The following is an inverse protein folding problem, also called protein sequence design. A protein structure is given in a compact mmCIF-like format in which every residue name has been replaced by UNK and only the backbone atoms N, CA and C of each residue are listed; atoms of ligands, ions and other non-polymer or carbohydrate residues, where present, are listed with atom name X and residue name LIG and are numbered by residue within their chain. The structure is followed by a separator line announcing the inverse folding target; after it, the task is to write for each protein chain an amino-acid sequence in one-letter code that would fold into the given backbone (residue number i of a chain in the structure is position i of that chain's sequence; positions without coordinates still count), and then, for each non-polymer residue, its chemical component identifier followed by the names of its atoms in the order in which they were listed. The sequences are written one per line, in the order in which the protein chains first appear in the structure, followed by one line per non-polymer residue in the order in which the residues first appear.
data_IF_501348370632
#
_entry.id   IF_501348370632
#
_cell.length_a   1.000
_cell.length_b   1.000
_cell.length_c   1.000
_cell.angle_alpha   90.00
_cell.angle_beta   90.00
_cell.angle_gamma   90.00
#
_symmetry.space_group_name_H-M   'P 1'
#
loop_
_entity.id
_entity.type
_entity.pdbx_description
1 polymer ?
#
# COMPACT_ATOMS: atom_id res chain seq x y z
N UNK A 1 -21.31 -63.31 24.76
CA UNK A 1 -20.72 -62.22 25.44
C UNK A 1 -21.34 -61.26 25.94
N UNK A 2 -21.88 -61.27 27.31
CA UNK A 2 -23.00 -60.30 28.20
C UNK A 2 -22.42 -59.00 28.83
N UNK A 3 -21.05 -58.64 28.68
CA UNK A 3 -19.89 -58.23 29.25
C UNK A 3 -19.14 -57.42 27.92
N UNK A 4 -18.33 -56.12 28.51
CA UNK A 4 -17.26 -55.61 28.03
C UNK A 4 -16.22 -56.30 27.37
N UNK A 5 -15.41 -56.35 26.42
CA UNK A 5 -14.15 -56.72 25.44
C UNK A 5 -13.20 -56.01 26.09
N UNK A 6 -12.44 -56.46 27.10
CA UNK A 6 -11.12 -55.88 27.60
C UNK A 6 -9.91 -56.04 26.75
N UNK A 7 -9.28 -55.38 26.70
CA UNK A 7 -7.71 -55.61 26.12
C UNK A 7 -6.71 -55.03 26.16
N UNK A 8 -5.72 -55.60 27.33
CA UNK A 8 -4.99 -54.67 28.19
C UNK A 8 -3.68 -54.55 26.72
N UNK A 9 -4.34 -55.04 25.51
CA UNK A 9 -2.44 -54.94 24.26
C UNK A 9 -2.81 -53.97 23.73
N UNK A 10 -1.76 -53.22 23.75
CA UNK A 10 -1.35 -51.20 23.35
C UNK A 10 -1.75 -51.54 21.50
N UNK A 11 -1.51 -52.70 20.73
CA UNK A 11 -2.25 -53.17 19.57
C UNK A 11 -3.73 -53.83 20.07
N UNK A 12 -4.65 -53.12 20.34
CA UNK A 12 -5.72 -53.78 20.52
C UNK A 12 -6.38 -54.68 19.83
N UNK A 13 -7.32 -54.02 19.07
CA UNK A 13 -7.97 -54.77 17.75
C UNK A 13 -7.55 -54.26 16.49
N UNK A 14 -7.68 -55.50 15.21
CA UNK A 14 -7.27 -55.43 14.28
C UNK A 14 -8.14 -55.89 13.39
N UNK A 15 -8.71 -55.08 12.27
CA UNK A 15 -9.28 -55.41 11.00
C UNK A 15 -8.60 -55.72 9.55
N UNK A 16 -8.16 -56.73 8.89
CA UNK A 16 -7.28 -57.10 8.13
C UNK A 16 -7.69 -57.84 6.76
N UNK A 17 -7.35 -57.47 5.94
CA UNK A 17 -7.11 -58.27 4.67
C UNK A 17 -5.88 -59.00 4.47
N UNK A 18 -5.35 -59.35 3.20
CA UNK A 18 -4.28 -59.83 2.71
C UNK A 18 -2.96 -59.14 2.77
N UNK A 19 -3.68 -57.77 2.22
CA UNK A 19 -2.85 -56.30 2.05
C UNK A 19 -2.79 -55.68 3.32
N UNK A 20 -4.15 -54.74 3.79
CA UNK A 20 -3.73 -53.92 4.62
C UNK A 20 -4.81 -54.31 6.02
N UNK A 21 -4.07 -53.68 7.42
CA UNK A 21 -4.39 -53.86 8.14
C UNK A 21 -4.56 -53.11 8.63
N UNK A 22 -5.68 -52.36 9.28
CA UNK A 22 -6.07 -50.98 10.50
C UNK A 22 -5.98 -51.65 11.77
N UNK A 23 -4.96 -51.00 12.51
CA UNK A 23 -5.08 -51.87 13.85
C UNK A 23 -5.45 -50.07 15.09
N UNK A 24 -6.51 -50.59 15.98
CA UNK A 24 -6.60 -49.86 16.91
C UNK A 24 -5.83 -49.46 18.40
N UNK A 25 -4.79 -48.43 18.11
CA UNK A 25 -3.68 -48.79 19.39
C UNK A 25 -3.90 -47.78 20.29
N UNK A 26 -3.97 -48.22 21.13
CA UNK A 26 -3.65 -47.25 22.88
C UNK A 26 -2.25 -47.05 22.53
N UNK A 27 -1.74 -45.76 22.43
CA UNK A 27 -0.35 -45.64 23.30
C UNK A 27 -0.94 -44.98 24.91
N UNK A 28 0.23 -44.54 25.43
CA UNK A 28 0.26 -43.89 26.54
C UNK A 28 -1.14 -43.02 26.80
N UNK A 29 -1.03 -41.67 26.15
CA UNK A 29 -1.93 -40.82 25.82
C UNK A 29 -2.57 -40.60 24.85
N UNK A 30 -2.34 -41.39 23.53
CA UNK A 30 -3.64 -41.30 22.41
C UNK A 30 -4.48 -42.71 22.18
N UNK A 31 -5.15 -42.61 21.45
CA UNK A 31 -6.41 -43.45 20.62
C UNK A 31 -5.64 -43.01 19.45
N UNK A 32 -5.31 -44.29 18.73
CA UNK A 32 -4.71 -44.19 17.19
C UNK A 32 -5.40 -45.56 16.26
N UNK A 33 -5.87 -44.63 14.99
CA UNK A 33 -5.97 -46.07 14.37
C UNK A 33 -4.93 -45.69 12.95
N UNK A 34 -4.21 -47.08 13.02
CA UNK A 34 -2.70 -47.05 12.16
C UNK A 34 -3.26 -47.91 11.22
N UNK A 35 -2.88 -47.46 9.81
CA UNK A 35 -2.88 -48.57 9.32
C UNK A 35 -1.45 -49.30 9.09
N UNK A 36 -1.04 -50.66 8.67
CA UNK A 36 -0.52 -51.77 8.77
C UNK A 36 0.74 -51.28 7.04
N UNK A 37 2.01 -51.87 7.00
CA UNK A 37 2.54 -51.92 5.93
C UNK A 37 1.72 -53.05 4.77
N UNK A 38 1.78 -52.37 3.38
CA UNK A 38 1.00 -53.76 2.46
C UNK A 38 1.69 -54.68 2.30
N UNK A 39 0.89 -55.78 2.38
CA UNK A 39 1.18 -57.25 2.19
C UNK A 39 1.46 -57.57 3.67
N UNK A 40 1.36 -56.91 4.99
CA UNK A 40 1.60 -56.99 6.25
C UNK A 40 0.13 -57.29 7.04
N UNK A 41 -1.39 -57.25 6.05
CA UNK A 41 -2.46 -56.67 6.89
C UNK A 41 -2.71 -58.05 8.28
N UNK A 42 -2.38 -59.09 8.16
CA UNK A 42 -2.66 -60.29 9.29
C UNK A 42 -1.74 -60.06 10.33
N UNK A 43 -0.76 -60.21 10.43
CA UNK A 43 1.26 -60.13 11.38
C UNK A 43 1.57 -59.22 11.38
N UNK A 44 1.76 -57.97 10.61
CA UNK A 44 2.19 -56.89 10.34
C UNK A 44 2.37 -56.35 11.42
N UNK A 45 3.37 -55.14 11.45
CA UNK A 45 3.24 -54.04 12.96
C UNK A 45 2.49 -53.38 12.57
N UNK A 46 2.27 -52.00 13.39
CA UNK A 46 1.60 -50.78 12.92
C UNK A 46 2.65 -50.07 12.03
N UNK A 47 1.90 -49.26 10.57
CA UNK A 47 2.47 -48.83 10.04
C UNK A 47 2.92 -47.46 10.34
N UNK A 48 3.91 -46.42 9.87
CA UNK A 48 4.06 -45.03 10.21
C UNK A 48 2.74 -44.20 9.99
N UNK A 49 1.75 -44.57 9.09
CA UNK A 49 0.52 -43.34 9.61
C UNK A 49 -0.12 -42.93 10.66
N UNK A 50 -0.96 -41.91 10.35
CA UNK A 50 -1.40 -40.96 11.35
C UNK A 50 -2.74 -40.33 10.78
N UNK A 51 -3.26 -40.92 10.22
CA UNK A 51 -4.85 -40.75 9.22
C UNK A 51 -5.62 -40.02 10.85
N UNK A 52 -5.82 -40.76 11.73
CA UNK A 52 -6.59 -40.29 12.73
C UNK A 52 -5.86 -40.38 14.36
N UNK A 53 -5.58 -39.41 15.04
CA UNK A 53 -5.75 -39.15 16.45
C UNK A 53 -6.61 -38.72 17.96
N UNK A 54 -6.59 -39.22 18.56
CA UNK A 54 -7.81 -38.78 19.89
C UNK A 54 -6.25 -38.23 21.24
N UNK A 55 -5.82 -37.57 21.75
CA UNK A 55 -5.48 -37.14 22.87
C UNK A 55 -6.36 -37.49 23.99
N UNK A 56 -6.16 -38.62 24.41
CA UNK A 56 -6.90 -39.07 25.41
C UNK A 56 -6.89 -37.75 26.95
N UNK A 57 -5.69 -37.14 27.33
CA UNK A 57 -6.00 -35.92 27.93
C UNK A 57 -6.69 -34.90 27.34
N UNK A 58 -7.00 -34.66 26.72
CA UNK A 58 -7.15 -33.00 26.12
C UNK A 58 -8.45 -33.41 25.05
N UNK A 59 -8.70 -34.67 24.48
CA UNK A 59 -10.12 -35.32 23.33
C UNK A 59 -9.64 -34.06 22.50
N UNK A 60 -8.51 -33.49 21.90
CA UNK A 60 -8.50 -33.17 20.51
C UNK A 60 -8.19 -34.14 19.62
N UNK A 61 -8.63 -33.93 18.85
CA UNK A 61 -8.76 -34.97 17.23
C UNK A 61 -8.11 -34.12 16.02
N UNK A 62 -6.53 -34.60 16.20
CA UNK A 62 -5.62 -34.54 14.81
C UNK A 62 -6.03 -35.46 13.49
N UNK A 63 -6.22 -34.93 12.78
CA UNK A 63 -6.03 -35.29 11.11
C UNK A 63 -4.98 -34.89 10.43
N UNK A 64 -3.93 -35.59 10.57
CA UNK A 64 -2.67 -34.80 9.93
C UNK A 64 -2.40 -35.55 8.19
N UNK A 65 -3.28 -35.91 7.91
CA UNK A 65 -3.36 -35.97 6.51
C UNK A 65 -4.63 -35.40 5.86
N UNK A 66 -4.56 -35.43 4.24
CA UNK A 66 -5.15 -34.87 3.57
C UNK A 66 -6.99 -35.50 3.85
N UNK A 67 -7.49 -34.38 4.64
CA UNK A 67 -8.91 -34.38 4.61
C UNK A 67 -10.03 -34.25 3.87
N UNK A 68 -10.04 -35.08 2.67
CA UNK A 68 -11.26 -35.17 2.00
C UNK A 68 -12.48 -35.22 2.16
N UNK A 69 -12.87 -34.38 2.51
CA UNK A 69 -14.48 -33.96 3.11
C UNK A 69 -15.26 -34.51 2.01
N UNK A 70 -15.61 -36.00 1.36
CA UNK A 70 -16.85 -36.13 0.63
C UNK A 70 -18.18 -35.65 1.34
N UNK A 71 -18.49 -35.12 0.53
CA UNK A 71 -20.01 -34.02 1.10
C UNK A 71 -19.73 -32.64 1.60
N UNK A 72 -20.12 -32.46 2.83
CA UNK A 72 -20.08 -31.23 3.77
C UNK A 72 -19.15 -31.13 4.67
N UNK A 73 -18.68 -30.00 5.28
CA UNK A 73 -17.97 -30.48 6.55
C UNK A 73 -18.48 -28.84 7.24
N UNK A 74 -18.31 -29.00 8.94
CA UNK A 74 -18.95 -28.08 9.49
C UNK A 74 -17.60 -27.92 10.78
N UNK A 75 -17.59 -26.44 11.26
CA UNK A 75 -16.24 -26.14 12.03
C UNK A 75 -17.13 -24.76 13.49
N UNK A 76 -16.84 -25.92 14.30
CA UNK A 76 -18.05 -25.51 15.45
C UNK A 76 -17.22 -24.62 16.41
N UNK A 77 -16.60 -23.38 15.99
CA UNK A 77 -15.58 -21.98 16.18
C UNK A 77 -15.21 -21.45 15.28
N UNK A 78 -14.15 -20.86 15.79
CA UNK A 78 -13.39 -20.26 15.07
C UNK A 78 -12.99 -20.88 13.94
N UNK A 79 -12.65 -20.69 12.17
CA UNK A 79 -12.11 -20.99 11.68
C UNK A 79 -10.78 -20.50 11.06
N UNK A 80 -9.49 -21.06 11.32
CA UNK A 80 -7.90 -20.31 11.03
C UNK A 80 -8.28 -20.95 9.36
N UNK A 81 -8.24 -20.39 7.99
CA UNK A 81 -8.42 -20.56 6.82
C UNK A 81 -6.75 -19.90 7.04
N UNK A 82 -5.23 -20.23 7.59
CA UNK A 82 -4.22 -20.50 7.11
C UNK A 82 -3.53 -19.56 8.00
N UNK A 83 -4.75 -19.35 9.01
CA UNK A 83 -4.30 -18.49 11.03
C UNK A 83 -5.09 -19.15 12.07
N UNK A 84 -4.28 -18.79 12.95
CA UNK A 84 -4.80 -19.02 14.64
C UNK A 84 -5.52 -17.60 14.41
N UNK A 85 -7.22 -17.68 14.62
CA UNK A 85 -7.96 -16.98 14.25
C UNK A 85 -7.85 -16.24 16.17
N UNK A 86 -6.69 -14.92 15.76
CA UNK A 86 -6.55 -14.65 16.91
C UNK A 86 -8.03 -13.31 16.91
N UNK A 87 -8.45 -12.82 15.97
CA UNK A 87 -9.73 -12.08 16.10
C UNK A 87 -10.81 -12.70 17.29
N UNK A 88 -10.94 -13.71 17.75
CA UNK A 88 -11.51 -14.10 18.78
C UNK A 88 -12.84 -14.99 18.18
N UNK A 89 -13.45 -15.57 18.91
CA UNK A 89 -15.26 -16.35 18.28
C UNK A 89 -14.68 -16.96 17.27
N UNK A 90 -16.34 -16.80 16.27
CA UNK A 90 -15.77 -17.71 15.17
C UNK A 90 -15.78 -17.14 13.87
N UNK A 91 -14.56 -16.63 13.04
CA UNK A 91 -13.63 -15.93 12.92
C UNK A 91 -13.02 -16.32 11.53
N UNK A 92 -12.89 -15.86 10.33
CA UNK A 92 -12.07 -16.38 9.20
C UNK A 92 -10.89 -15.23 9.37
N UNK A 93 -9.62 -15.68 9.90
CA UNK A 93 -8.51 -14.27 9.91
C UNK A 93 -7.86 -15.53 8.45
N UNK A 94 -8.07 -14.57 7.09
CA UNK A 94 -7.48 -14.53 5.79
C UNK A 94 -7.37 -13.05 5.49
N UNK A 95 -7.34 -12.24 6.20
CA UNK A 95 -8.57 -11.47 6.10
C UNK A 95 -10.07 -11.43 6.53
N UNK A 96 -10.51 -10.47 6.32
CA UNK A 96 -11.94 -10.54 6.71
C UNK A 96 -13.24 -11.37 5.38
N UNK A 97 -14.69 -10.98 5.28
CA UNK A 97 -15.15 -11.61 3.92
C UNK A 97 -15.42 -11.27 3.09
N UNK A 98 -15.00 -10.03 2.97
CA UNK A 98 -14.90 -9.05 1.07
C UNK A 98 -13.40 -8.09 1.72
N UNK A 99 -13.21 -8.68 2.24
CA UNK A 99 -11.33 -8.00 2.31
C UNK A 99 -10.75 -9.54 2.40
N UNK A 100 -10.00 -9.56 0.75
CA UNK A 100 -9.17 -11.36 0.65
C UNK A 100 -8.27 -11.09 -0.20
N UNK A 101 -8.38 -12.42 -0.97
CA UNK A 101 -7.57 -12.35 -2.24
C UNK A 101 -8.38 -13.10 -3.23
N UNK A 102 -8.67 -12.84 -4.45
CA UNK A 102 -9.55 -13.47 -5.64
C UNK A 102 -8.69 -13.99 -6.57
N UNK A 103 -8.02 -14.75 -6.94
CA UNK A 103 -7.94 -15.55 -8.47
C UNK A 103 -9.00 -15.49 -9.37
N UNK A 104 -8.99 -14.08 -10.16
CA UNK A 104 -9.57 -13.99 -11.08
C UNK A 104 -9.00 -14.70 -12.66
N UNK A 105 -8.71 -15.40 -12.67
CA UNK A 105 -8.18 -16.15 -13.52
C UNK A 105 -6.43 -16.31 -13.80
N UNK A 106 -6.06 -17.23 -14.94
CA UNK A 106 -4.42 -17.72 -15.04
C UNK A 106 -3.81 -15.98 -14.75
N UNK A 107 -2.51 -16.07 -13.77
CA UNK A 107 -1.59 -14.80 -13.50
C UNK A 107 -2.64 -13.68 -12.90
N UNK A 108 -3.48 -13.51 -12.57
CA UNK A 108 -4.46 -12.45 -12.06
C UNK A 108 -5.30 -12.62 -10.77
N UNK A 109 -4.24 -12.26 -9.94
CA UNK A 109 -4.21 -11.85 -8.22
C UNK A 109 -5.40 -10.78 -8.04
N UNK A 110 -6.51 -10.91 -7.46
CA UNK A 110 -7.23 -9.72 -6.94
C UNK A 110 -6.94 -9.34 -5.58
N UNK A 111 -6.71 -7.93 -4.99
CA UNK A 111 -6.87 -7.89 -3.57
C UNK A 111 -8.71 -7.38 -3.35
N UNK A 112 -9.31 -7.44 -2.40
CA UNK A 112 -10.66 -7.06 -2.56
C UNK A 112 -10.39 -6.62 -1.17
N UNK A 113 -11.22 -5.52 -0.79
CA UNK A 113 -11.67 -4.73 0.48
C UNK A 113 -12.81 -4.29 0.53
N UNK A 114 -13.62 -4.75 1.47
CA UNK A 114 -14.82 -3.59 1.42
C UNK A 114 -16.03 -4.12 0.17
N UNK A 115 -15.25 -5.32 -0.66
CA UNK A 115 -15.63 -5.81 -1.39
C UNK A 115 -15.78 -4.87 -3.06
N UNK A 116 -14.53 -4.09 -2.56
CA UNK A 116 -14.33 -3.15 -3.86
C UNK A 116 -12.63 -4.30 -4.38
N UNK A 117 -12.61 -4.40 -5.30
CA UNK A 117 -11.18 -4.65 -6.28
C UNK A 117 -10.59 -3.58 -6.20
N UNK A 118 -9.20 -3.36 -4.80
CA UNK A 118 -8.81 -2.08 -5.14
C UNK A 118 -7.61 -2.72 -5.46
N UNK A 119 -6.79 -3.80 -5.37
CA UNK A 119 -5.61 -4.03 -5.81
C UNK A 119 -5.65 -5.38 -7.00
N UNK A 120 -4.59 -5.40 -8.41
CA UNK A 120 -5.01 -6.19 -9.06
C UNK A 120 -3.29 -6.63 -8.93
N UNK A 121 -2.76 -7.72 -8.98
CA UNK A 121 -1.60 -8.29 -9.23
C UNK A 121 -1.63 -9.09 -10.27
N UNK A 122 -0.90 -8.77 -11.37
CA UNK A 122 -0.66 -9.65 -12.41
C UNK A 122 0.82 -9.29 -13.00
N UNK A 123 0.90 -10.20 -14.49
CA UNK A 123 1.97 -10.40 -14.96
C UNK A 123 2.49 -9.01 -15.41
N UNK A 124 1.53 -7.77 -16.09
CA UNK A 124 1.44 -6.82 -16.73
C UNK A 124 2.11 -4.95 -15.05
N UNK A 125 1.30 -4.49 -15.63
CA UNK A 125 1.65 -3.15 -14.65
C UNK A 125 0.49 -3.67 -13.62
N UNK A 126 0.80 -3.60 -12.51
CA UNK A 126 0.39 -3.44 -10.98
C UNK A 126 -0.94 -2.38 -11.23
N UNK A 127 -2.39 -3.11 -11.18
CA UNK A 127 -2.99 -2.14 -11.17
C UNK A 127 -4.01 -1.55 -9.79
N UNK A 128 -3.78 -0.48 -9.27
CA UNK A 128 -4.88 0.41 -7.89
C UNK A 128 -5.48 0.52 -8.78
N UNK A 129 -6.83 0.25 -8.57
CA UNK A 129 -8.16 1.17 -8.84
C UNK A 129 -8.58 2.37 -7.72
N UNK A 130 -7.86 2.62 -6.63
CA UNK A 130 -7.82 3.10 -5.67
C UNK A 130 -6.87 4.26 -5.55
N UNK A 131 -7.03 5.39 -4.74
CA UNK A 131 -6.00 6.39 -4.65
C UNK A 131 -5.04 5.64 -3.54
N UNK A 132 -3.70 6.11 -4.08
CA UNK A 132 -2.94 5.42 -3.32
C UNK A 132 -2.10 6.82 -2.63
N UNK A 133 -1.96 6.46 -0.95
CA UNK A 133 -1.49 7.35 -0.02
C UNK A 133 -0.11 6.64 0.42
N UNK A 134 0.88 7.61 0.25
CA UNK A 134 2.19 7.08 0.06
C UNK A 134 2.82 8.26 1.81
N UNK A 135 3.26 7.50 2.28
CA UNK A 135 3.71 8.51 4.33
C UNK A 135 4.84 9.07 3.39
N UNK A 136 5.77 8.30 2.13
CA UNK A 136 7.21 8.44 2.02
C UNK A 136 6.75 9.03 0.48
N UNK A 137 8.03 9.86 -0.26
CA UNK A 137 8.18 9.85 -1.62
C UNK A 137 7.84 8.98 -2.61
N UNK A 138 7.28 9.49 -3.26
CA UNK A 138 7.41 8.37 -4.79
C UNK A 138 7.96 9.17 -5.28
N UNK A 139 9.27 7.88 -5.96
CA UNK A 139 10.19 8.29 -7.39
C UNK A 139 9.60 7.29 -8.79
N UNK A 140 8.99 8.26 -9.81
CA UNK A 140 8.68 7.47 -10.98
C UNK A 140 9.76 7.46 -11.68
N UNK A 141 10.15 6.29 -12.41
CA UNK A 141 11.23 6.22 -13.47
C UNK A 141 11.63 7.17 -14.34
N UNK A 142 9.75 7.44 -14.97
CA UNK A 142 9.56 8.83 -15.54
C UNK A 142 8.61 9.32 -15.23
N UNK A 143 8.67 11.00 -15.23
CA UNK A 143 8.17 11.99 -14.71
C UNK A 143 7.29 12.78 -16.11
N UNK A 144 7.11 12.55 -17.24
CA UNK A 144 7.00 13.05 -18.79
C UNK A 144 5.53 13.63 -17.88
N UNK A 145 4.48 12.48 -17.42
CA UNK A 145 2.75 12.90 -17.04
C UNK A 145 2.94 14.09 -16.21
N UNK A 146 3.92 14.28 -15.60
CA UNK A 146 4.04 15.27 -14.23
C UNK A 146 4.77 16.67 -14.99
N UNK A 147 5.60 16.63 -15.48
CA UNK A 147 6.09 17.43 -16.37
C UNK A 147 5.55 18.19 -17.78
N UNK A 148 4.80 17.36 -17.96
CA UNK A 148 3.71 17.91 -19.00
C UNK A 148 2.48 19.10 -18.33
N UNK A 149 2.02 18.63 -17.11
CA UNK A 149 1.05 19.18 -16.35
C UNK A 149 1.57 19.98 -15.95
N UNK A 150 2.56 20.30 -14.78
CA UNK A 150 3.35 21.23 -13.85
C UNK A 150 4.56 21.36 -14.92
N UNK A 151 3.98 22.81 -15.71
CA UNK A 151 5.36 23.02 -16.90
C UNK A 151 6.85 23.29 -15.83
N UNK A 152 7.58 22.18 -16.25
CA UNK A 152 9.12 22.46 -15.97
C UNK A 152 9.74 22.63 -17.55
N UNK A 153 9.12 22.16 -18.95
CA UNK A 153 9.24 22.30 -20.20
C UNK A 153 8.79 24.01 -20.96
N UNK A 154 9.43 24.81 -20.56
CA UNK A 154 9.49 26.37 -21.37
C UNK A 154 9.37 27.20 -20.80
N UNK A 155 8.41 27.13 -19.66
CA UNK A 155 7.52 28.87 -19.44
C UNK A 155 7.64 28.79 -17.93
N UNK A 156 7.59 28.19 -16.71
CA UNK A 156 7.46 28.35 -15.64
C UNK A 156 8.44 29.24 -15.10
N UNK A 157 7.91 30.13 -14.25
CA UNK A 157 8.15 31.08 -13.60
C UNK A 157 8.91 30.29 -12.30
N UNK A 158 10.31 30.19 -12.26
CA UNK A 158 11.10 29.74 -10.82
C UNK A 158 12.02 30.78 -10.40
N UNK A 159 11.73 32.09 -10.30
CA UNK A 159 12.02 33.05 -9.26
C UNK A 159 11.90 34.55 -10.20
N UNK A 160 11.03 35.50 -9.41
CA UNK A 160 11.09 37.28 -10.01
C UNK A 160 12.05 37.74 -9.03
N UNK A 161 12.47 38.67 -9.43
CA UNK A 161 13.06 39.93 -8.85
C UNK A 161 13.10 41.25 -9.78
N UNK A 162 13.51 42.65 -8.94
CA UNK A 162 13.99 43.73 -9.67
C UNK A 162 15.10 43.91 -10.45
N UNK A 163 14.84 44.33 -11.62
CA UNK A 163 16.22 44.76 -12.30
C UNK A 163 17.44 46.05 -12.28
N UNK A 164 18.19 46.15 -12.41
CA UNK A 164 18.68 47.16 -12.13
C UNK A 164 18.19 48.05 -11.96
N UNK A 165 18.30 49.48 -11.00
CA UNK A 165 18.09 50.84 -10.27
C UNK A 165 18.23 51.38 -11.91
N UNK A 166 17.24 52.24 -12.29
CA UNK A 166 16.81 53.26 -13.11
C UNK A 166 16.45 54.79 -12.33
N UNK A 167 16.17 55.77 -13.47
CA UNK A 167 16.02 57.24 -12.56
C UNK A 167 15.61 58.03 -13.57
N UNK A 168 14.67 58.33 -13.01
CA UNK A 168 14.04 59.76 -14.27
C UNK A 168 14.14 61.07 -13.52
N UNK A 169 14.77 62.11 -14.28
CA UNK A 169 14.93 63.64 -13.07
C UNK A 169 14.17 64.70 -14.75
N UNK A 170 13.41 65.29 -14.37
CA UNK A 170 13.00 66.57 -15.62
C UNK A 170 13.80 67.54 -15.45
N UNK A 171 14.48 68.41 -16.70
CA UNK A 171 15.48 69.15 -16.83
C UNK A 171 15.33 70.61 -15.53
N UNK A 172 14.64 70.66 -14.87
CA UNK A 172 14.96 71.80 -13.53
C UNK A 172 13.70 71.36 -12.95
N UNK A 173 13.99 72.24 -11.24
CA UNK A 173 12.91 71.81 -10.26
C UNK A 173 11.29 72.79 -10.81
N UNK A 174 11.57 73.86 -11.88
CA UNK A 174 10.23 74.61 -12.19
C UNK A 174 9.72 74.19 -13.22
N UNK A 175 9.61 72.56 -13.59
CA UNK A 175 9.19 71.74 -14.92
C UNK A 175 7.81 71.29 -14.25
N UNK A 176 7.11 71.13 -15.09
CA UNK A 176 5.68 70.29 -14.90
C UNK A 176 5.67 68.80 -15.60
N UNK A 177 6.27 67.79 -14.87
CA UNK A 177 6.43 66.57 -15.40
C UNK A 177 5.11 65.29 -14.63
N UNK A 178 5.48 64.82 -16.06
CA UNK A 178 4.83 63.10 -16.36
C UNK A 178 5.55 61.98 -16.96
N UNK A 179 5.60 60.98 -16.01
CA UNK A 179 6.98 60.23 -16.62
C UNK A 179 5.73 58.88 -16.48
N UNK A 180 5.75 58.31 -17.74
CA UNK A 180 5.42 56.47 -17.70
C UNK A 180 6.39 56.13 -17.73
N UNK A 181 6.35 54.95 -17.12
CA UNK A 181 7.64 54.11 -16.58
C UNK A 181 7.69 53.31 -17.63
N UNK A 182 7.04 52.88 -18.68
CA UNK A 182 6.64 51.78 -19.58
C UNK A 182 6.60 50.40 -19.44
N UNK A 183 6.33 49.98 -20.11
CA UNK A 183 6.26 47.79 -19.82
C UNK A 183 7.01 47.26 -18.59
N UNK A 184 6.60 46.84 -17.83
CA UNK A 184 6.83 45.93 -17.05
C UNK A 184 7.67 46.81 -16.07
N UNK A 185 8.17 48.24 -15.82
CA UNK A 185 8.88 49.09 -15.23
C UNK A 185 7.84 49.34 -13.81
N UNK A 186 8.08 49.23 -12.46
CA UNK A 186 7.67 49.76 -11.10
C UNK A 186 8.38 50.69 -10.44
N UNK A 187 8.05 51.69 -10.18
CA UNK A 187 8.62 52.87 -9.10
C UNK A 187 9.63 52.30 -7.99
N UNK A 188 10.11 52.45 -7.52
CA UNK A 188 11.37 52.08 -6.18
C UNK A 188 11.23 52.74 -5.35
N UNK A 189 11.27 54.54 -5.77
CA UNK A 189 11.67 55.71 -5.08
C UNK A 189 11.01 56.70 -5.60
N UNK A 190 11.19 58.03 -4.82
CA UNK A 190 11.02 59.33 -5.01
C UNK A 190 12.00 59.88 -4.66
N UNK A 191 13.10 60.91 -5.57
CA UNK A 191 14.18 61.90 -5.13
C UNK A 191 12.80 63.46 -4.87
N UNK A 192 13.16 63.61 -3.66
CA UNK A 192 12.83 64.97 -3.36
C UNK A 192 14.21 65.84 -2.98
N UNK A 193 13.73 67.02 -3.44
CA UNK A 193 14.44 68.21 -3.78
C UNK A 193 13.66 69.64 -3.04
N UNK A 194 15.07 70.19 -2.39
CA UNK A 194 14.60 71.42 -1.55
C UNK A 194 14.55 72.89 -3.22
N UNK A 195 14.16 73.33 -2.87
CA UNK A 195 13.87 74.47 -4.05
C UNK A 195 14.23 76.11 -3.43
N UNK A 196 14.44 76.16 -2.30
CA UNK A 196 15.18 77.61 -2.09
C UNK A 196 14.58 78.02 -0.17
N UNK A 197 14.59 79.38 -0.20
CA UNK A 197 14.44 80.03 0.96
C UNK A 197 12.43 79.75 0.81
N UNK A 198 11.87 79.65 1.80
CA UNK A 198 10.66 79.49 1.84
C UNK A 198 9.66 79.43 0.95
N UNK A 199 10.24 78.09 0.06
CA UNK A 199 9.55 77.30 -0.35
C UNK A 199 9.13 75.72 -0.10
N UNK A 200 8.27 75.09 -1.36
CA UNK A 200 7.89 73.60 -0.70
C UNK A 200 8.99 72.73 -1.43
N UNK A 201 9.06 71.11 -0.96
CA UNK A 201 9.65 70.51 -1.46
C UNK A 201 9.57 70.28 -2.69
N UNK A 202 10.00 70.14 -3.72
CA UNK A 202 9.59 69.31 -5.01
C UNK A 202 10.12 68.01 -5.69
N UNK A 203 9.11 67.21 -6.31
CA UNK A 203 9.50 65.80 -6.87
C UNK A 203 10.88 65.90 -7.86
N UNK A 204 11.79 66.03 -7.57
CA UNK A 204 13.15 65.73 -8.81
C UNK A 204 13.67 64.96 -9.42
N UNK A 205 12.71 63.82 -9.11
CA UNK A 205 12.57 62.59 -10.03
C UNK A 205 12.00 61.64 -9.33
N UNK A 206 11.97 59.99 -10.34
CA UNK A 206 12.12 58.86 -9.42
C UNK A 206 12.89 57.73 -9.94
N UNK A 207 13.50 56.72 -8.87
CA UNK A 207 13.96 55.47 -8.94
C UNK A 207 12.48 54.36 -9.60
N UNK A 208 13.19 53.43 -10.74
CA UNK A 208 12.00 52.49 -11.11
C UNK A 208 13.06 51.34 -11.17
N UNK A 209 12.27 50.23 -11.39
CA UNK A 209 13.16 48.78 -11.85
C UNK A 209 11.92 47.94 -12.57
N UNK A 210 12.70 47.31 -13.42
CA UNK A 210 12.01 46.53 -14.35
C UNK A 210 11.54 44.98 -13.76
N UNK A 211 10.52 44.45 -13.14
CA UNK A 211 9.82 43.42 -12.80
C UNK A 211 10.36 42.45 -13.46
N UNK A 212 11.50 41.52 -13.68
CA UNK A 212 12.11 40.37 -14.16
C UNK A 212 11.36 39.21 -13.52
N UNK A 213 11.23 38.11 -14.52
CA UNK A 213 11.14 36.42 -14.11
C UNK A 213 12.40 35.72 -14.96
N UNK A 214 12.43 34.54 -14.11
CA UNK A 214 13.51 33.66 -14.60
C UNK A 214 12.68 32.33 -15.53
N UNK A 215 12.76 31.67 -16.31
CA UNK A 215 12.20 30.57 -17.01
C UNK A 215 13.67 29.98 -17.63
N UNK A 216 13.59 28.48 -17.25
CA UNK A 216 14.62 27.70 -17.60
C UNK A 216 15.81 28.32 -17.22
N UNK A 217 16.32 28.78 -16.36
CA UNK A 217 16.89 29.96 -16.22
C UNK A 217 17.81 31.10 -16.82
N UNK A 218 16.98 31.86 -18.08
CA UNK A 218 16.56 32.63 -18.70
C UNK A 218 15.97 33.64 -17.83
N UNK A 219 16.93 35.03 -17.68
CA UNK A 219 15.92 36.11 -17.35
C UNK A 219 14.82 36.73 -18.18
N UNK A 220 14.00 37.30 -17.97
CA UNK A 220 12.97 37.74 -19.18
C UNK A 220 12.34 39.25 -18.68
N UNK A 221 12.09 40.81 -19.39
CA UNK A 221 11.49 41.39 -18.38
C UNK A 221 10.02 41.27 -18.74
N UNK A 222 9.17 41.65 -17.40
CA UNK A 222 7.41 41.75 -17.57
C UNK A 222 7.14 42.44 -18.38
N UNK A 223 5.87 42.01 -18.99
CA UNK A 223 5.05 43.41 -19.99
C UNK A 223 3.17 43.33 -18.98
N UNK A 224 3.14 45.16 -19.33
CA UNK A 224 2.16 45.45 -18.73
C UNK A 224 1.13 45.36 -19.86
N UNK A 225 -0.41 45.38 -19.20
CA UNK A 225 -0.71 45.18 -20.64
C UNK A 225 -2.07 46.52 -20.52
#
# INVERSE_FOLDING_TARGET
MSGELKIRGVNALRIFNEAFGLIFRRSEECLHLIPTSEGQGENGDIGSLRPFSIDLRTGEISMSHKVSVGGGSQVNGALGIGVQNALGGNSIAIGDSDTGFKQNGDGLLDVYANGQHVFRFQNGELQSNRAVNVSGRVTPSDYGNFDARYAKTGASITSVRLGSRQSYSPAGNWYTWTQDLGSGNVMTGIIVQDTGDNSADNIGGIYYRTIQYCVNGTWMNVSSI
#
